data_IF_518310259463
#
_entry.id   IF_518310259463
#
_cell.length_a   1.000
_cell.length_b   1.000
_cell.length_c   1.000
_cell.angle_alpha   90.00
_cell.angle_beta   90.00
_cell.angle_gamma   90.00
#
_symmetry.space_group_name_H-M   'P 1'
#
loop_
_entity.id
_entity.type
_entity.pdbx_description
1 polymer ?
#
# COMPACT_ATOMS: atom_id res chain seq x y z
N UNK A 1 12.14 -1.32 7.25
CA UNK A 1 12.40 -1.00 6.28
C UNK A 1 11.09 -1.65 5.68
N UNK A 2 10.25 -0.34 4.68
CA UNK A 2 9.13 -0.73 3.65
C UNK A 2 9.42 -1.21 2.22
N UNK A 3 8.90 -2.51 1.87
CA UNK A 3 8.66 -3.05 0.73
C UNK A 3 8.28 -2.10 -0.50
N UNK A 4 8.89 -2.48 -1.41
CA UNK A 4 8.51 -1.63 -2.58
C UNK A 4 7.47 -1.62 -2.93
N UNK A 5 6.34 -2.06 -2.80
CA UNK A 5 4.95 -1.62 -3.39
C UNK A 5 4.37 -0.46 -2.61
N UNK A 6 4.67 -0.75 -1.17
CA UNK A 6 4.50 0.66 -0.44
C UNK A 6 5.04 1.88 -0.77
N UNK A 7 6.45 1.58 -1.03
CA UNK A 7 7.24 2.56 -1.58
C UNK A 7 6.37 3.45 -2.36
N UNK A 8 6.38 2.28 -3.67
CA UNK A 8 5.47 2.94 -4.56
C UNK A 8 4.08 4.07 -4.60
N UNK A 9 3.20 2.98 -3.50
CA UNK A 9 2.39 3.35 -3.27
C UNK A 9 1.96 5.27 -2.63
N UNK A 10 3.17 4.98 -1.87
CA UNK A 10 3.34 6.36 -1.02
C UNK A 10 3.90 7.61 -2.12
N UNK A 11 5.05 7.15 -2.82
CA UNK A 11 5.03 8.00 -3.96
C UNK A 11 3.67 8.13 -4.63
N UNK A 12 3.22 7.62 -5.37
CA UNK A 12 1.82 7.45 -6.17
C UNK A 12 0.79 8.60 -5.24
N UNK A 13 0.47 8.77 -4.00
CA UNK A 13 -0.24 9.12 -3.53
C UNK A 13 0.30 10.59 -2.79
N UNK A 14 1.84 11.02 -3.37
CA UNK A 14 1.75 12.26 -2.88
C UNK A 14 2.66 12.28 -1.12
N UNK A 15 2.54 10.76 -0.47
CA UNK A 15 3.38 10.64 0.63
C UNK A 15 2.64 9.84 1.56
N UNK A 16 3.14 10.24 2.81
CA UNK A 16 2.33 8.92 3.92
C UNK A 16 1.08 10.30 4.54
N UNK A 17 1.34 10.98 4.29
CA UNK A 17 -0.28 11.89 4.78
C UNK A 17 -1.55 11.89 3.90
N UNK A 18 -0.51 12.10 2.57
CA UNK A 18 -1.75 12.16 1.90
C UNK A 18 -2.64 10.73 1.41
N UNK A 19 -1.72 9.31 1.56
CA UNK A 19 -1.67 8.49 1.63
C UNK A 19 -3.19 7.77 3.05
N UNK A 20 -2.71 8.63 3.95
CA UNK A 20 -3.51 8.40 4.98
C UNK A 20 -5.38 9.49 4.97
N UNK A 21 -5.07 10.04 4.10
CA UNK A 21 -6.21 10.54 4.07
C UNK A 21 -7.27 9.96 2.87
N UNK A 22 -5.98 9.71 1.47
CA UNK A 22 -7.44 8.75 0.76
C UNK A 22 -7.46 7.45 1.19
N UNK A 23 -7.09 6.92 2.61
CA UNK A 23 -7.95 5.79 3.47
C UNK A 23 -8.45 6.33 4.69
N UNK A 24 -8.50 6.86 4.75
CA UNK A 24 -9.31 7.69 5.89
C UNK A 24 -8.74 7.04 7.19
N UNK A 25 -7.68 7.21 7.48
CA UNK A 25 -7.20 7.01 8.75
C UNK A 25 -5.94 7.51 8.99
N UNK A 26 -5.16 7.61 9.96
CA UNK A 26 -4.16 8.19 10.60
C UNK A 26 -2.86 8.62 9.58
N UNK A 27 -1.75 9.51 10.11
CA UNK A 27 -0.21 9.24 9.24
C UNK A 27 0.13 8.24 10.03
N UNK A 28 -0.19 8.35 11.51
CA UNK A 28 1.03 7.41 12.51
C UNK A 28 0.74 6.29 12.32
N UNK A 29 -0.73 5.67 11.66
CA UNK A 29 -1.09 3.84 11.32
C UNK A 29 0.03 3.98 9.58
N UNK A 30 0.15 4.84 9.03
CA UNK A 30 0.72 4.47 7.46
C UNK A 30 2.34 4.50 8.15
N UNK A 31 2.72 5.22 8.67
CA UNK A 31 4.15 5.54 9.35
C UNK A 31 4.65 4.33 9.42
N UNK A 32 3.55 3.66 10.52
CA UNK A 32 4.22 2.51 11.03
C UNK A 32 4.49 1.14 10.32
N UNK A 33 3.81 1.35 8.90
CA UNK A 33 3.47 0.32 8.18
C UNK A 33 5.30 0.02 7.48
N UNK A 34 5.28 -1.20 7.51
CA UNK A 34 6.66 -1.42 6.63
C UNK A 34 5.85 -2.48 5.26
N UNK A 35 4.79 -3.27 4.99
CA UNK A 35 4.40 -3.91 3.72
C UNK A 35 2.72 -3.28 4.22
N UNK A 36 1.52 -2.74 3.25
CA UNK A 36 0.22 -2.79 3.37
C UNK A 36 -0.20 -3.80 4.10
N UNK A 37 -1.02 -3.57 5.14
CA UNK A 37 -1.65 -4.90 5.76
C UNK A 37 -2.70 -5.31 5.09
N UNK A 38 -2.87 -6.63 5.33
CA UNK A 38 -4.26 -7.36 4.14
C UNK A 38 -5.40 -7.21 3.98
N UNK A 39 -5.51 -6.61 5.43
CA UNK A 39 -7.18 -5.63 5.30
C UNK A 39 -7.06 -4.43 4.81
N UNK A 40 -6.09 -3.91 3.87
CA UNK A 40 -5.92 -2.41 3.49
C UNK A 40 -5.90 -2.59 2.16
N UNK A 41 -5.46 -3.95 1.40
CA UNK A 41 -4.81 -3.91 0.35
C UNK A 41 -5.33 -3.37 -1.17
N UNK A 42 -6.84 -3.54 -0.99
CA UNK A 42 -7.35 -2.92 -2.08
C UNK A 42 -7.85 -1.90 -1.99
N UNK A 43 -7.74 -1.28 -0.93
CA UNK A 43 -8.11 0.50 -0.41
C UNK A 43 -7.06 0.68 -1.48
N UNK A 44 -5.66 0.70 -0.68
CA UNK A 44 -4.76 0.86 -1.21
C UNK A 44 -4.26 0.88 -2.35
N UNK A 45 -4.66 -0.26 -3.55
CA UNK A 45 -5.08 -0.41 -5.18
C UNK A 45 -5.63 0.50 -5.70
N UNK A 46 -6.95 0.62 -4.97
CA UNK A 46 -7.66 1.63 -5.70
C UNK A 46 -7.36 3.16 -5.48
N UNK A 47 -6.71 3.85 -4.46
CA UNK A 47 -6.54 4.62 -4.37
C UNK A 47 -5.19 5.23 -4.88
N UNK A 48 -4.23 4.72 -5.30
CA UNK A 48 -2.99 4.69 -5.54
C UNK A 48 -2.85 4.34 -7.71
N UNK A 49 -3.44 3.30 -7.33
CA UNK A 49 -3.30 2.44 -8.58
C UNK A 49 -2.09 1.18 -8.94
N UNK A 50 -1.66 1.21 -7.67
CA UNK A 50 -0.40 0.35 -7.26
C UNK A 50 -1.52 -1.37 -7.25
N UNK A 51 -1.06 -2.17 -8.10
CA UNK A 51 -1.69 -3.70 -8.17
C UNK A 51 -1.38 -3.89 -6.67
N UNK A 52 -2.15 -4.68 -6.32
CA UNK A 52 -2.23 -5.38 -4.85
C UNK A 52 -1.24 -6.83 -5.09
N UNK A 53 -0.50 -7.15 -6.27
CA UNK A 53 0.79 -8.29 -6.26
C UNK A 53 1.57 -7.68 -6.33
N UNK A 54 1.70 -6.28 -6.60
CA UNK A 54 3.39 -5.82 -6.54
C UNK A 54 3.02 -5.10 -4.69
N UNK A 55 1.94 -4.62 -4.55
CA UNK A 55 1.84 -4.71 -2.82
C UNK A 55 2.18 -5.58 -1.93
N UNK A 56 1.29 -6.47 -2.14
CA UNK A 56 1.93 -7.81 -1.24
C UNK A 56 1.84 -8.90 -1.99
N UNK A 57 3.37 -8.87 -2.31
CA UNK A 57 3.74 -10.27 -3.55
C UNK A 57 3.42 -11.53 -2.59
N UNK A 58 3.64 -11.47 -1.26
CA UNK A 58 3.75 -12.57 -0.63
C UNK A 58 2.05 -13.11 -0.78
N UNK A 59 1.25 -12.62 -0.89
CA UNK A 59 -0.01 -12.79 -0.93
C UNK A 59 -0.96 -13.21 -2.17
N UNK A 60 -0.21 -12.44 -3.21
CA UNK A 60 -0.74 -11.97 -4.51
C UNK A 60 0.21 -12.86 -5.60
N UNK A 61 0.94 -13.06 -5.06
CA UNK A 61 2.37 -13.20 -6.65
C UNK A 61 1.77 -14.26 -7.20
N UNK A 62 1.31 -14.87 -7.54
CA UNK A 62 1.47 -15.37 -8.39
C UNK A 62 0.62 -16.09 -8.90
N UNK A 63 0.56 -16.24 -8.93
CA UNK A 63 0.40 -17.16 -9.10
C UNK A 63 0.77 -18.02 -10.37
N UNK A 64 1.04 -18.17 -10.59
CA UNK A 64 0.70 -18.71 -11.63
C UNK A 64 0.63 -19.02 -12.24
N UNK A 65 0.83 -19.32 -12.85
CA UNK A 65 0.67 -20.33 -13.77
C UNK A 65 0.86 -20.23 -13.34
#
# INVERSE_FOLDING_TARGET
>A
MRNKGLKEALKRAGGQQALGRLLNISVQAVHQWRRVPAERIIAVERATGVPRARLRPDLYERAGP
#
